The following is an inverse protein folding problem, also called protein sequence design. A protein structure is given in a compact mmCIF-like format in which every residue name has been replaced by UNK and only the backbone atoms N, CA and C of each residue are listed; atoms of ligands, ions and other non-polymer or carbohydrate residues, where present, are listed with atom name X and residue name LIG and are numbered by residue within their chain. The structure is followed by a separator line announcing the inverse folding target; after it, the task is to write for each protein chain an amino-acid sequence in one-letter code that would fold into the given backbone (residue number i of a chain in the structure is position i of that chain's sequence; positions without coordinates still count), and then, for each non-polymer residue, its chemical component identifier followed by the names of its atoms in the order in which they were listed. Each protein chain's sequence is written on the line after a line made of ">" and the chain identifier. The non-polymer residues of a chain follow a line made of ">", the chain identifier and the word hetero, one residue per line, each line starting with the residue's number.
data_IF_604490366014
#
_entry.id   IF_604490366014
#
_cell.length_a   1.000
_cell.length_b   1.000
_cell.length_c   1.000
_cell.angle_alpha   90.00
_cell.angle_beta   90.00
_cell.angle_gamma   90.00
#
_symmetry.space_group_name_H-M   'P 1'
#
loop_
_entity.id
_entity.type
_entity.pdbx_description
1 polymer ?
#
# COMPACT_ATOMS: atom_id res chain seq x y z
N UNK A 1 85.99 5.81 12.64
CA UNK A 1 85.89 4.60 13.86
C UNK A 1 85.37 5.34 14.95
N UNK A 2 84.19 4.55 15.35
CA UNK A 2 83.92 3.75 16.22
C UNK A 2 83.50 4.52 17.23
N UNK A 3 82.54 4.80 17.96
CA UNK A 3 81.58 3.32 17.93
C UNK A 3 80.07 4.39 18.39
N UNK A 4 78.51 4.07 18.28
CA UNK A 4 77.72 3.54 18.79
C UNK A 4 77.14 4.48 20.05
N UNK A 5 76.23 5.50 19.43
CA UNK A 5 75.07 5.69 19.93
C UNK A 5 73.92 4.99 20.17
N UNK A 6 73.34 4.02 20.88
CA UNK A 6 72.70 3.77 21.85
C UNK A 6 71.72 4.40 22.01
N UNK A 7 70.63 4.81 21.55
CA UNK A 7 69.57 4.93 22.20
C UNK A 7 68.84 3.68 22.47
N UNK A 8 68.17 4.19 24.00
CA UNK A 8 67.50 2.89 24.33
C UNK A 8 66.22 2.57 23.29
N UNK A 9 65.98 1.62 23.11
CA UNK A 9 64.84 1.10 22.32
C UNK A 9 63.55 1.15 22.92
N UNK A 10 62.56 2.17 22.72
CA UNK A 10 61.45 1.85 23.66
C UNK A 10 60.93 0.46 23.67
N UNK A 11 60.86 -0.67 24.39
CA UNK A 11 60.53 -2.10 23.87
C UNK A 11 58.95 -1.71 24.59
N UNK A 12 58.82 -0.71 25.27
CA UNK A 12 56.68 -0.27 25.24
C UNK A 12 56.42 0.01 24.45
N UNK A 13 57.09 0.52 23.14
CA UNK A 13 56.43 0.58 21.71
C UNK A 13 55.80 -0.27 21.15
N UNK A 14 57.04 -1.30 20.78
CA UNK A 14 56.45 -2.71 20.50
C UNK A 14 55.53 -4.04 21.06
N UNK A 15 54.96 -3.32 22.45
CA UNK A 15 54.11 -4.02 23.69
C UNK A 15 52.77 -2.88 23.20
N UNK A 16 52.86 -1.67 22.48
CA UNK A 16 51.63 -0.93 22.80
C UNK A 16 50.52 -1.94 21.08
N UNK A 17 51.16 -2.62 20.17
CA UNK A 17 50.17 -3.18 19.33
C UNK A 17 49.74 -4.78 19.84
N UNK A 18 50.18 -4.85 20.94
CA UNK A 18 49.83 -6.40 22.06
C UNK A 18 48.67 -5.69 22.55
N UNK A 19 48.62 -4.71 23.67
CA UNK A 19 47.67 -4.07 24.35
C UNK A 19 46.39 -3.55 23.41
N UNK A 20 46.75 -3.84 22.14
CA UNK A 20 45.64 -2.73 20.92
C UNK A 20 44.26 -3.47 21.42
N UNK A 21 43.26 -2.98 22.42
CA UNK A 21 42.01 -3.95 22.08
C UNK A 21 41.08 -3.74 21.10
N UNK A 22 41.65 -3.20 19.96
CA UNK A 22 41.13 -3.76 18.95
C UNK A 22 40.99 -4.64 17.95
N UNK A 23 42.36 -5.86 18.30
CA UNK A 23 42.17 -6.72 18.01
C UNK A 23 41.02 -7.74 19.04
N UNK A 24 40.81 -7.22 20.03
CA UNK A 24 40.17 -7.90 20.89
C UNK A 24 38.25 -7.59 20.62
N UNK A 25 38.24 -6.20 19.93
CA UNK A 25 36.98 -5.50 19.01
C UNK A 25 36.56 -6.94 17.69
N UNK A 26 37.53 -7.16 17.17
CA UNK A 26 37.84 -7.23 15.33
C UNK A 26 37.40 -9.17 15.68
N UNK A 27 37.51 -9.62 16.61
CA UNK A 27 37.59 -11.38 17.08
C UNK A 27 36.10 -11.31 16.90
N UNK A 28 35.53 -10.64 17.93
CA UNK A 28 33.98 -10.42 19.32
C UNK A 28 33.35 -10.17 17.80
N UNK A 29 33.47 -9.01 16.90
CA UNK A 29 33.06 -8.52 15.92
C UNK A 29 32.57 -9.71 14.67
N UNK A 30 33.62 -10.65 14.44
CA UNK A 30 33.69 -11.93 13.67
C UNK A 30 33.21 -12.72 14.17
N UNK A 31 33.17 -13.14 15.29
CA UNK A 31 32.46 -14.00 16.37
C UNK A 31 30.77 -13.40 16.31
N UNK A 32 30.98 -12.70 16.30
CA UNK A 32 29.13 -12.01 16.57
C UNK A 32 28.37 -11.93 15.38
N UNK A 33 29.38 -11.71 13.92
CA UNK A 33 28.99 -11.95 12.49
C UNK A 33 28.57 -13.38 12.03
N UNK A 34 29.69 -14.21 12.55
CA UNK A 34 29.36 -15.43 12.32
C UNK A 34 27.94 -16.04 12.78
N UNK A 35 27.96 -15.50 14.29
CA UNK A 35 26.43 -16.05 15.35
C UNK A 35 25.46 -15.29 13.99
N UNK A 36 25.30 -14.34 14.02
CA UNK A 36 24.19 -13.61 13.14
C UNK A 36 23.89 -14.38 12.30
N UNK A 37 25.10 -14.67 11.23
CA UNK A 37 24.80 -15.61 10.05
C UNK A 37 24.14 -16.77 10.39
N UNK A 38 25.01 -17.57 11.36
CA UNK A 38 23.88 -18.84 11.74
C UNK A 38 22.43 -18.33 12.05
N UNK A 39 21.91 -17.44 13.04
CA UNK A 39 20.55 -17.35 13.61
C UNK A 39 19.77 -16.90 12.20
N UNK A 40 20.57 -15.92 11.15
CA UNK A 40 19.98 -15.81 10.29
C UNK A 40 19.68 -17.25 9.14
N UNK A 41 20.49 -17.88 8.84
CA UNK A 41 19.83 -19.31 8.33
C UNK A 41 19.15 -19.93 9.19
N UNK A 42 19.47 -20.08 10.35
CA UNK A 42 18.53 -20.80 11.41
C UNK A 42 17.15 -20.56 11.34
N UNK A 43 16.77 -18.78 10.74
CA UNK A 43 15.50 -18.30 10.82
C UNK A 43 15.15 -18.36 9.48
N UNK A 44 16.09 -18.87 8.36
CA UNK A 44 15.78 -19.18 6.93
C UNK A 44 15.31 -20.67 6.66
N UNK A 45 15.58 -21.56 7.44
CA UNK A 45 15.64 -23.10 7.90
C UNK A 45 14.19 -23.63 7.58
N UNK A 46 12.80 -23.00 8.03
CA UNK A 46 11.87 -23.40 8.14
C UNK A 46 11.05 -22.61 6.66
N UNK A 47 11.92 -22.01 6.10
CA UNK A 47 11.70 -21.86 4.22
C UNK A 47 12.31 -22.21 3.17
N UNK A 48 13.11 -23.37 3.90
CA UNK A 48 13.43 -24.56 3.15
C UNK A 48 12.87 -25.54 2.31
N UNK A 49 11.82 -25.92 3.09
CA UNK A 49 10.68 -26.47 3.23
C UNK A 49 9.95 -26.00 1.54
N UNK A 50 10.19 -25.00 1.57
CA UNK A 50 9.34 -24.39 0.10
C UNK A 50 10.43 -24.63 -1.24
N UNK A 51 11.51 -24.76 -0.97
CA UNK A 51 12.37 -25.07 -1.91
C UNK A 51 12.40 -26.83 -2.56
N UNK A 52 11.76 -27.53 -1.93
CA UNK A 52 11.63 -28.93 -2.35
C UNK A 52 10.48 -28.69 -3.04
N UNK A 53 10.39 -29.14 -4.43
CA UNK A 53 9.24 -28.73 -5.37
C UNK A 53 8.03 -29.86 -5.31
N UNK A 54 8.16 -30.98 -4.40
CA UNK A 54 6.79 -31.63 -4.19
C UNK A 54 5.86 -30.56 -3.57
N UNK A 55 6.93 -29.80 -1.70
CA UNK A 55 5.82 -29.06 -1.20
C UNK A 55 6.06 -27.70 -1.83
N UNK A 56 6.52 -27.46 -2.57
CA UNK A 56 6.16 -26.12 -3.48
C UNK A 56 4.97 -26.44 -4.28
N UNK A 57 4.91 -27.63 -4.57
CA UNK A 57 3.33 -27.62 -5.62
C UNK A 57 2.38 -27.73 -4.75
N UNK A 58 2.37 -28.09 -3.26
CA UNK A 58 1.21 -28.24 -2.64
C UNK A 58 0.89 -27.23 -1.57
N UNK A 59 1.97 -25.91 -1.78
CA UNK A 59 1.52 -24.97 -1.68
C UNK A 59 1.57 -23.54 -2.43
N UNK A 60 1.26 -24.18 -3.51
CA UNK A 60 0.95 -23.51 -4.99
C UNK A 60 -0.18 -23.27 -5.16
N UNK A 61 -1.28 -24.45 -4.60
CA UNK A 61 -2.51 -24.65 -4.44
C UNK A 61 -3.24 -24.09 -3.43
N UNK A 62 -2.29 -23.51 -2.00
CA UNK A 62 -2.59 -22.43 -1.23
C UNK A 62 -3.43 -21.23 -1.97
N UNK A 63 -4.79 -20.99 -1.69
CA UNK A 63 -4.79 -19.61 -1.93
C UNK A 63 -4.07 -18.55 -1.40
N UNK A 64 -4.29 -17.25 -1.46
CA UNK A 64 -3.79 -15.93 -1.28
C UNK A 64 -4.28 -16.02 0.22
N UNK A 65 -3.86 -15.88 1.34
CA UNK A 65 -4.48 -15.67 2.74
C UNK A 65 -3.73 -13.90 2.98
N UNK A 66 -4.17 -13.17 3.97
CA UNK A 66 -4.18 -12.07 4.15
C UNK A 66 -4.71 -12.05 5.72
N UNK A 67 -3.77 -11.61 6.69
CA UNK A 67 -3.83 -11.36 8.07
C UNK A 67 -5.63 -10.10 7.95
N UNK A 68 -6.26 -10.39 8.93
CA UNK A 68 -7.42 -9.22 9.61
C UNK A 68 -6.65 -8.18 10.36
N UNK A 69 -7.05 -7.24 10.78
CA UNK A 69 -6.83 -6.31 11.45
C UNK A 69 -7.13 -6.62 13.49
N UNK A 70 -7.94 -8.38 13.34
CA UNK A 70 -7.91 -8.69 14.42
C UNK A 70 -6.93 -10.15 14.60
N UNK A 71 -5.82 -10.53 13.97
CA UNK A 71 -5.26 -10.71 13.59
C UNK A 71 -5.40 -12.12 13.01
N UNK A 72 -6.47 -12.31 12.65
CA UNK A 72 -7.51 -13.79 11.85
C UNK A 72 -6.82 -14.25 10.38
N UNK A 73 -6.65 -14.93 10.09
CA UNK A 73 -6.24 -15.09 9.12
C UNK A 73 -7.80 -15.35 7.97
N UNK A 74 -7.78 -14.77 6.79
CA UNK A 74 -8.56 -14.98 5.99
C UNK A 74 -8.33 -14.72 4.53
N UNK A 75 -9.06 -15.04 3.77
CA UNK A 75 -9.17 -15.29 2.32
C UNK A 75 -8.75 -13.39 1.49
N UNK A 76 -7.24 -13.66 0.85
CA UNK A 76 -6.83 -12.20 0.72
C UNK A 76 -8.14 -11.70 -0.51
N UNK A 77 -8.59 -10.28 -0.05
CA UNK A 77 -9.47 -9.38 -0.69
C UNK A 77 -8.77 -8.81 -2.05
N UNK A 78 -8.52 -9.51 -2.75
CA UNK A 78 -7.52 -8.64 -3.91
C UNK A 78 -7.75 -7.44 -5.00
N UNK A 79 -9.41 -7.07 -4.42
CA UNK A 79 -9.85 -5.80 -4.76
C UNK A 79 -10.14 -5.16 -4.09
N UNK A 80 -9.88 -5.37 -3.06
CA UNK A 80 -10.00 -4.13 -1.83
C UNK A 80 -11.06 -3.93 -1.89
N UNK A 81 -12.46 -4.96 -2.08
CA UNK A 81 -13.79 -4.47 -1.80
C UNK A 81 -14.21 -3.69 -0.57
N UNK A 82 -13.45 -5.02 0.22
CA UNK A 82 -14.21 -5.14 1.90
C UNK A 82 -13.51 -3.50 2.31
N UNK A 83 -12.21 -2.79 1.86
CA UNK A 83 -11.75 -1.71 2.28
C UNK A 83 -12.80 -0.63 1.46
N UNK A 84 -13.24 -0.80 0.73
CA UNK A 84 -13.98 0.09 -0.20
C UNK A 84 -15.63 0.57 0.19
N UNK A 85 -16.36 -1.05 0.77
CA UNK A 85 -17.37 -0.85 1.55
C UNK A 85 -17.00 -0.18 2.70
N UNK A 86 -16.25 -0.79 3.52
CA UNK A 86 -16.16 0.27 4.73
C UNK A 86 -15.57 1.90 4.37
N UNK A 87 -14.84 1.96 3.96
CA UNK A 87 -15.02 3.72 3.92
C UNK A 87 -16.20 4.08 2.97
N UNK A 88 -17.29 3.75 2.14
CA UNK A 88 -18.53 4.36 2.09
C UNK A 88 -19.12 4.05 3.57
N UNK A 89 -19.13 3.32 4.10
CA UNK A 89 -20.03 3.24 5.52
C UNK A 89 -19.51 4.23 6.82
N UNK A 90 -18.21 4.09 6.65
CA UNK A 90 -17.71 4.77 7.58
C UNK A 90 -17.46 6.73 6.91
N UNK A 91 -17.08 6.78 6.23
CA UNK A 91 -17.20 8.61 5.18
C UNK A 91 -18.23 8.98 5.12
N UNK A 92 -19.36 8.56 4.14
CA UNK A 92 -20.29 8.70 3.39
C UNK A 92 -21.57 8.55 4.27
N UNK A 93 -21.89 7.01 5.05
CA UNK A 93 -23.36 7.21 5.42
C UNK A 93 -23.17 7.31 6.89
N UNK A 94 -22.25 7.28 7.67
CA UNK A 94 -22.10 7.62 8.91
C UNK A 94 -21.43 8.74 9.88
N UNK A 95 -20.42 9.26 8.51
CA UNK A 95 -19.92 10.79 8.64
C UNK A 95 -20.69 11.34 8.52
N UNK A 96 -21.37 12.15 10.11
CA UNK A 96 -22.57 13.66 10.11
C UNK A 96 -22.26 14.78 9.24
N UNK A 97 -21.03 14.74 8.47
CA UNK A 97 -20.59 15.98 7.58
C UNK A 97 -21.47 15.75 6.22
N UNK A 98 -21.20 14.89 5.61
CA UNK A 98 -21.53 14.10 4.38
C UNK A 98 -23.25 13.56 4.63
N UNK A 99 -23.76 12.29 5.71
CA UNK A 99 -24.72 12.27 6.08
C UNK A 99 -25.79 12.96 5.53
N UNK A 100 -25.89 14.33 6.23
CA UNK A 100 -26.72 15.19 5.75
C UNK A 100 -26.70 15.87 4.39
N UNK A 101 -25.79 16.15 3.72
CA UNK A 101 -25.12 16.91 2.75
C UNK A 101 -26.31 15.27 1.48
N UNK A 102 -25.90 14.24 1.65
CA UNK A 102 -26.49 13.02 0.58
C UNK A 102 -28.03 12.70 1.39
N UNK A 103 -28.50 12.89 2.00
CA UNK A 103 -30.06 13.01 2.69
C UNK A 103 -30.83 14.20 1.41
N UNK A 104 -29.53 15.21 1.41
CA UNK A 104 -30.72 16.54 0.62
C UNK A 104 -30.26 16.40 -0.54
N UNK A 105 -29.54 15.90 -0.95
CA UNK A 105 -29.30 15.60 -2.64
C UNK A 105 -30.32 14.08 -3.08
N UNK A 106 -30.50 13.50 -2.39
CA UNK A 106 -31.75 12.55 -2.41
C UNK A 106 -32.11 11.88 -1.18
N UNK A 107 -33.68 11.56 -1.03
CA UNK A 107 -33.83 11.75 0.38
C UNK A 107 -33.92 10.72 0.24
N UNK A 108 -34.02 9.28 -0.65
CA UNK A 108 -34.05 7.82 -0.75
C UNK A 108 -32.53 7.44 -0.90
N UNK A 109 -31.41 8.31 -0.72
CA UNK A 109 -29.64 8.33 -1.45
C UNK A 109 -29.23 7.46 -0.70
N UNK A 110 -29.74 7.83 0.91
CA UNK A 110 -28.74 6.93 2.25
C UNK A 110 -29.19 5.49 2.08
N UNK A 111 -30.76 5.39 1.82
CA UNK A 111 -30.93 4.01 2.05
C UNK A 111 -30.52 3.06 0.90
N UNK A 112 -31.06 3.56 -0.35
CA UNK A 112 -30.30 2.83 -1.83
C UNK A 112 -28.59 2.61 -1.56
N UNK A 113 -27.61 3.49 -0.71
CA UNK A 113 -26.37 3.32 -0.36
C UNK A 113 -26.31 2.32 0.32
N UNK A 114 -26.71 2.34 1.65
CA UNK A 114 -26.89 1.74 2.91
C UNK A 114 -26.89 0.29 2.20
N UNK A 115 -28.11 -0.39 1.41
CA UNK A 115 -28.54 -1.69 0.66
C UNK A 115 -27.36 -1.82 -0.26
N UNK A 116 -26.60 -1.07 -0.96
CA UNK A 116 -25.51 -1.39 -1.93
C UNK A 116 -24.51 -1.92 -1.40
N UNK A 117 -24.35 -1.15 0.21
CA UNK A 117 -23.01 -1.77 0.71
C UNK A 117 -23.23 -3.27 1.44
N UNK A 118 -24.69 -3.37 2.30
CA UNK A 118 -24.78 -4.46 2.51
C UNK A 118 -25.05 -5.85 1.60
N UNK A 119 -25.55 -5.53 0.90
CA UNK A 119 -24.99 -6.58 -0.54
C UNK A 119 -23.88 -6.80 -0.82
N UNK A 120 -23.24 -5.85 -0.91
CA UNK A 120 -21.70 -5.77 -0.75
C UNK A 120 -20.34 -6.99 0.07
N UNK A 121 -21.26 -6.65 1.72
CA UNK A 121 -20.94 -7.69 2.14
C UNK A 121 -20.85 -9.19 2.06
N UNK A 122 -22.56 -9.28 1.84
CA UNK A 122 -23.14 -10.40 1.24
C UNK A 122 -22.45 -10.90 0.13
N UNK A 123 -22.14 -10.35 -0.91
CA UNK A 123 -20.97 -10.59 -2.22
C UNK A 123 -19.99 -11.21 -1.95
N UNK A 124 -19.26 -10.61 -0.67
CA UNK A 124 -17.62 -10.74 -0.39
C UNK A 124 -18.05 -11.97 0.49
N UNK A 125 -19.17 -12.65 1.30
CA UNK A 125 -19.20 -13.92 2.09
C UNK A 125 -19.26 -14.73 1.25
N UNK A 126 -20.22 -14.48 0.31
CA UNK A 126 -20.37 -15.16 -0.88
C UNK A 126 -19.36 -15.91 -1.80
N UNK A 127 -19.00 -14.75 -2.41
CA UNK A 127 -17.46 -14.93 -3.46
C UNK A 127 -16.71 -15.73 -3.00
N UNK A 128 -15.99 -16.31 -1.83
CA UNK A 128 -15.18 -17.00 -1.38
C UNK A 128 -15.33 -17.95 -1.29
N UNK A 129 -17.12 -18.75 -1.50
CA UNK A 129 -17.17 -20.07 -1.50
C UNK A 129 -16.33 -20.52 -2.98
N UNK A 130 -16.76 -19.61 -3.91
CA UNK A 130 -15.90 -20.27 -5.01
C UNK A 130 -14.62 -19.29 -5.83
N UNK A 131 -13.89 -19.54 -4.68
CA UNK A 131 -12.21 -18.53 -5.56
C UNK A 131 -12.11 -18.58 -6.43
N UNK A 132 -12.30 -19.22 -7.88
CA UNK A 132 -12.30 -19.16 -9.10
C UNK A 132 -12.78 -18.07 -9.58
N UNK A 133 -14.00 -17.90 -8.97
CA UNK A 133 -14.69 -16.66 -10.01
C UNK A 133 -15.23 -15.12 -8.45
N UNK A 134 -14.23 -15.28 -7.67
CA UNK A 134 -14.43 -14.58 -6.74
C UNK A 134 -14.04 -13.21 -7.28
N UNK A 135 -12.95 -12.89 -7.80
CA UNK A 135 -12.35 -11.72 -8.56
C UNK A 135 -12.99 -11.14 -9.61
N UNK A 136 -13.75 -12.07 -10.37
CA UNK A 136 -14.85 -11.25 -11.43
C UNK A 136 -15.90 -11.02 -10.58
N UNK A 137 -16.33 -11.56 -9.76
CA UNK A 137 -17.97 -10.91 -9.07
C UNK A 137 -17.43 -9.56 -7.71
N UNK A 138 -16.51 -9.59 -7.43
CA UNK A 138 -15.93 -8.68 -6.34
C UNK A 138 -16.25 -7.82 -7.49
N UNK A 139 -14.94 -7.52 -8.02
CA UNK A 139 -14.80 -6.49 -9.15
C UNK A 139 -15.94 -5.55 -10.26
N UNK A 140 -16.94 -6.67 -10.39
CA UNK A 140 -18.21 -6.43 -10.97
C UNK A 140 -19.23 -5.92 -10.00
N UNK A 141 -19.31 -6.27 -8.47
CA UNK A 141 -19.34 -5.42 -7.53
C UNK A 141 -19.31 -4.27 -6.78
N UNK A 142 -18.12 -3.95 -6.98
CA UNK A 142 -17.64 -2.99 -7.10
C UNK A 142 -17.89 -1.83 -7.91
N UNK A 143 -18.23 -2.35 -9.11
CA UNK A 143 -18.69 -1.13 -11.03
C UNK A 143 -20.23 -0.68 -10.29
N UNK A 144 -20.54 -1.79 -9.61
CA UNK A 144 -22.48 -1.60 -9.47
C UNK A 144 -22.62 -0.96 -8.32
N UNK A 145 -21.30 -0.45 -7.50
CA UNK A 145 -21.91 0.26 -6.33
C UNK A 145 -21.40 1.47 -6.53
N UNK A 146 -20.40 2.28 -7.72
CA UNK A 146 -19.85 3.01 -8.09
C UNK A 146 -20.69 3.83 -8.94
N UNK A 147 -21.77 2.92 -9.73
CA UNK A 147 -22.85 3.34 -10.56
C UNK A 147 -23.92 3.73 -9.73
N UNK A 148 -24.08 3.49 -8.63
CA UNK A 148 -24.80 3.87 -7.70
C UNK A 148 -24.42 5.09 -6.60
N UNK A 149 -23.31 5.56 -6.49
CA UNK A 149 -22.62 6.64 -5.96
C UNK A 149 -22.69 8.00 -7.27
N UNK A 150 -22.40 7.33 -8.30
CA UNK A 150 -22.22 8.39 -9.47
C UNK A 150 -23.67 9.47 -9.60
N UNK A 151 -24.76 7.73 -9.63
CA UNK A 151 -26.18 8.87 -9.67
C UNK A 151 -26.80 9.72 -8.50
N UNK A 152 -26.19 9.61 -7.35
CA UNK A 152 -26.28 10.35 -6.35
C UNK A 152 -25.31 11.62 -6.17
N UNK A 153 -24.12 11.02 -6.56
CA UNK A 153 -23.47 12.89 -6.28
C UNK A 153 -22.73 12.76 -7.55
N UNK A 154 -23.48 13.93 -8.11
CA UNK A 154 -22.73 14.89 -9.25
C UNK A 154 -22.22 15.52 -9.15
N UNK A 155 -21.13 16.66 -10.20
CA UNK A 155 -20.79 17.46 -9.82
C UNK A 155 -21.41 18.93 -9.56
N UNK A 156 -22.60 18.75 -10.41
CA UNK A 156 -23.79 20.00 -10.37
C UNK A 156 -24.19 19.87 -8.94
N UNK A 157 -24.59 18.65 -8.23
CA UNK A 157 -25.39 18.69 -6.93
C UNK A 157 -24.67 18.78 -6.33
N UNK A 158 -23.51 17.85 -5.65
CA UNK A 158 -23.02 17.77 -4.32
C UNK A 158 -21.99 18.65 -4.34
N UNK A 159 -21.63 18.96 -3.19
CA UNK A 159 -20.36 20.24 -2.35
C UNK A 159 -19.09 19.69 -3.32
N UNK A 160 -18.22 20.67 -3.77
CA UNK A 160 -17.39 20.23 -4.21
C UNK A 160 -16.06 19.34 -2.81
N UNK A 161 -16.22 19.39 -1.85
CA UNK A 161 -15.45 18.46 -0.93
C UNK A 161 -16.36 17.00 -1.16
N UNK A 162 -17.53 16.66 -1.23
CA UNK A 162 -18.13 15.69 -0.56
C UNK A 162 -17.57 14.86 -2.52
N UNK A 163 -17.91 16.10 -3.70
CA UNK A 163 -17.53 15.22 -5.05
C UNK A 163 -15.89 14.82 -5.05
N UNK A 164 -15.09 15.79 -4.33
CA UNK A 164 -13.68 15.72 -4.82
C UNK A 164 -13.41 14.03 -3.69
N UNK A 165 -14.07 13.72 -2.77
CA UNK A 165 -13.70 12.69 -1.59
C UNK A 165 -14.15 11.51 -2.51
N UNK A 166 -15.47 11.40 -3.42
CA UNK A 166 -15.99 10.26 -3.63
C UNK A 166 -15.24 10.04 -4.82
N UNK A 167 -14.98 11.14 -5.79
CA UNK A 167 -14.44 11.02 -7.44
C UNK A 167 -13.25 11.78 -7.16
N UNK A 168 -11.49 11.37 -6.15
CA UNK A 168 -10.40 12.31 -6.93
C UNK A 168 -10.06 11.97 -8.22
N UNK A 169 -10.03 10.80 -9.00
CA UNK A 169 -9.44 10.63 -10.30
C UNK A 169 -10.31 11.68 -10.92
N UNK A 170 -11.49 11.22 -10.94
CA UNK A 170 -12.02 12.12 -11.99
C UNK A 170 -11.69 13.94 -11.77
N UNK A 171 -11.91 14.21 -10.92
CA UNK A 171 -11.23 15.24 -10.33
C UNK A 171 -10.00 15.95 -10.93
N UNK A 172 -8.92 14.84 -10.97
CA UNK A 172 -8.10 14.95 -11.34
C UNK A 172 -7.66 15.12 -12.96
N UNK A 173 -8.39 14.49 -14.07
CA UNK A 173 -8.78 14.25 -15.22
C UNK A 173 -9.82 15.67 -15.61
N UNK A 174 -10.57 16.05 -14.75
CA UNK A 174 -11.30 16.82 -15.37
C UNK A 174 -9.90 18.55 -14.89
N UNK A 175 -9.32 18.40 -14.10
CA UNK A 175 -8.60 19.65 -13.90
C UNK A 175 -7.18 19.48 -15.11
N UNK A 176 -6.87 18.22 -15.49
CA UNK A 176 -5.97 17.55 -16.37
C UNK A 176 -6.29 18.58 -18.14
N UNK A 177 -8.07 18.40 -18.24
CA UNK A 177 -8.05 18.58 -19.59
C UNK A 177 -8.87 20.07 -19.32
N UNK A 178 -9.21 21.03 -18.36
CA UNK A 178 -9.23 22.18 -18.11
C UNK A 178 -8.10 22.89 -18.63
N UNK A 179 -6.87 22.50 -18.08
CA UNK A 179 -5.50 22.65 -18.09
C UNK A 179 -4.72 22.61 -19.62
N UNK A 180 -5.26 21.76 -20.31
CA UNK A 180 -5.19 21.83 -21.50
C UNK A 180 -5.94 22.21 -22.59
N UNK A 181 -7.12 22.65 -22.15
CA UNK A 181 -8.36 23.44 -23.20
C UNK A 181 -7.44 25.34 -23.26
N UNK A 182 -6.77 25.32 -22.04
CA UNK A 182 -6.52 26.60 -21.97
C UNK A 182 -5.27 26.98 -22.66
N UNK A 183 -4.19 26.11 -22.77
CA UNK A 183 -2.57 25.73 -23.61
C UNK A 183 -3.61 26.22 -24.36
N UNK A 184 -4.53 25.18 -25.23
CA UNK A 184 -4.87 25.12 -26.32
C UNK A 184 -5.37 26.90 -27.15
N UNK A 185 -6.18 27.10 -26.26
CA UNK A 185 -6.62 28.63 -26.59
C UNK A 185 -5.62 29.87 -26.44
N UNK A 186 -4.23 29.76 -25.52
CA UNK A 186 -3.21 30.54 -25.50
C UNK A 186 -2.28 30.48 -26.69
N UNK A 187 -2.57 29.21 -27.17
CA UNK A 187 -1.48 29.03 -28.67
C UNK A 187 -2.62 29.83 -29.43
N UNK A 188 -3.59 29.41 -29.27
CA UNK A 188 -4.58 29.86 -30.62
C UNK A 188 -4.63 31.53 -31.09
N UNK A 189 -4.51 32.02 -29.92
CA UNK A 189 -4.17 33.81 -29.90
C UNK A 189 -2.78 34.24 -29.60
N UNK A 190 -1.76 33.81 -29.58
CA UNK A 190 -0.25 33.65 -29.55
C UNK A 190 -0.31 34.38 -31.05
N UNK A 191 -0.73 32.92 -31.81
CA UNK A 191 -0.70 32.97 -33.37
C UNK A 191 -1.67 34.10 -34.10
N UNK A 192 -2.59 34.57 -33.80
CA UNK A 192 -3.34 35.37 -34.23
C UNK A 192 -2.85 36.50 -33.90
N UNK A 193 -1.99 36.72 -32.68
CA UNK A 193 -0.81 38.10 -32.34
C UNK A 193 0.34 38.25 -33.22
N UNK A 194 0.90 37.20 -33.93
CA UNK A 194 2.02 37.40 -34.84
C UNK A 194 1.76 38.45 -35.87
N UNK A 195 1.37 39.25 -36.53
CA UNK A 195 1.78 39.87 -38.07
C UNK A 195 2.82 39.15 -38.44
N UNK A 196 2.37 38.47 -39.86
CA UNK A 196 3.28 38.83 -40.99
C UNK A 196 4.18 40.29 -41.16
#
# INVERSE_FOLDING_TARGET
>A
RAELAGEPVNELAAVWPLINFSMFSLWQCQITFSVIKVFFSLSSAPFFIFTIGGLNKLFTHCEATAYSADGSIRPMDTNGLSNYLRWIEEDLIYNSAYEDEIRMLDQAAKGKLTHAVESGHQCLAKAWTRPSTALRVTRKKKVDIDEVLKKIVTRESASEDLYKRCFPDLVIVERYLEAKAKEKLESEEEAKQKPF
#
